data_IF_169206276023
#
_entry.id   IF_169206276023
#
_cell.length_a   1.000
_cell.length_b   1.000
_cell.length_c   1.000
_cell.angle_alpha   90.00
_cell.angle_beta   90.00
_cell.angle_gamma   90.00
#
_symmetry.space_group_name_H-M   'P 1'
#
loop_
_entity.id
_entity.type
_entity.pdbx_description
1 polymer ?
#
# COMPACT_ATOMS: atom_id res chain seq x y z
N UNK A 1 -0.49 -26.12 42.68
CA UNK A 1 -0.03 -25.48 41.63
C UNK A 1 -0.76 -25.03 40.44
N UNK A 2 -1.38 -24.12 40.56
CA UNK A 2 -2.72 -23.87 39.30
C UNK A 2 -1.96 -23.15 38.25
N UNK A 3 -1.93 -23.84 37.39
CA UNK A 3 -1.06 -23.38 35.73
C UNK A 3 -1.89 -22.28 35.20
N UNK A 4 -1.00 -20.69 35.12
CA UNK A 4 -2.03 -20.18 34.43
C UNK A 4 -2.49 -20.59 33.08
N UNK A 5 -3.91 -19.98 32.97
CA UNK A 5 -4.42 -20.09 31.34
C UNK A 5 -3.68 -19.33 30.15
N UNK A 6 -3.48 -19.81 29.14
CA UNK A 6 -2.27 -18.94 28.05
C UNK A 6 -3.92 -17.67 28.05
N UNK A 7 -2.89 -16.49 27.61
CA UNK A 7 -3.81 -15.02 27.13
C UNK A 7 -4.68 -15.46 25.68
N UNK A 8 -6.30 -15.39 25.75
CA UNK A 8 -6.75 -15.95 25.21
C UNK A 8 -7.15 -14.57 24.07
N UNK A 9 -5.74 -13.62 23.44
CA UNK A 9 -5.46 -13.12 22.68
C UNK A 9 -4.83 -13.10 21.49
N UNK A 10 -5.64 -14.67 20.73
CA UNK A 10 -5.47 -14.98 19.42
C UNK A 10 -6.47 -13.65 18.70
N UNK A 11 -5.51 -12.78 18.32
CA UNK A 11 -6.23 -12.07 17.26
C UNK A 11 -6.62 -12.99 16.29
N UNK A 12 -8.26 -12.93 16.30
CA UNK A 12 -9.01 -13.74 15.36
C UNK A 12 -8.64 -13.01 14.03
N UNK A 13 -7.68 -13.92 13.36
CA UNK A 13 -7.19 -13.49 11.89
C UNK A 13 -8.72 -12.63 11.25
N UNK A 14 -8.89 -11.49 10.92
CA UNK A 14 -9.82 -10.88 10.67
C UNK A 14 -9.29 -11.51 8.78
N UNK A 15 -10.69 -12.07 8.51
CA UNK A 15 -9.92 -12.63 6.99
C UNK A 15 -9.87 -11.39 6.61
N UNK A 16 -8.51 -11.17 5.32
CA UNK A 16 -8.61 -9.84 4.60
C UNK A 16 -9.52 -10.39 3.31
N UNK A 17 -10.44 -8.74 3.36
CA UNK A 17 -12.32 -8.87 3.26
C UNK A 17 -12.32 -9.30 1.34
N UNK A 18 -11.41 -9.88 1.08
CA UNK A 18 -11.79 -10.41 -0.39
C UNK A 18 -13.03 -11.09 -0.20
N UNK A 19 -13.75 -10.87 -1.24
CA UNK A 19 -15.20 -11.72 -1.94
C UNK A 19 -14.70 -13.21 -2.38
N UNK A 20 -15.28 -14.08 -1.99
CA UNK A 20 -15.07 -15.26 -2.24
C UNK A 20 -14.48 -15.61 -3.91
N UNK A 21 -15.11 -14.64 -4.78
CA UNK A 21 -15.11 -14.43 -6.00
C UNK A 21 -13.13 -14.17 -6.22
N UNK A 22 -12.86 -13.10 -5.67
CA UNK A 22 -10.95 -12.40 -5.65
C UNK A 22 -10.44 -13.66 -5.00
N UNK A 23 -11.19 -14.26 -3.95
CA UNK A 23 -9.91 -15.30 -3.47
C UNK A 23 -9.74 -16.30 -4.61
N UNK A 24 -10.96 -16.41 -5.51
CA UNK A 24 -10.91 -17.79 -6.28
C UNK A 24 -10.11 -17.25 -7.33
N UNK A 25 -9.98 -16.24 -7.65
CA UNK A 25 -9.33 -15.73 -8.91
C UNK A 25 -8.01 -15.28 -8.28
N UNK A 26 -7.88 -15.18 -6.90
CA UNK A 26 -6.39 -14.87 -6.35
C UNK A 26 -5.32 -16.59 -6.43
N UNK A 27 -6.56 -17.56 -6.26
CA UNK A 27 -6.26 -19.12 -6.35
C UNK A 27 -5.55 -19.29 -7.51
N UNK A 28 -6.33 -18.85 -8.22
CA UNK A 28 -6.77 -19.68 -10.13
C UNK A 28 -5.65 -18.95 -10.64
N UNK A 29 -5.39 -17.60 -10.52
CA UNK A 29 -4.70 -16.62 -11.35
C UNK A 29 -3.57 -16.10 -11.19
N UNK A 30 -3.30 -16.36 -9.77
CA UNK A 30 -2.05 -15.36 -8.50
C UNK A 30 -2.11 -13.88 -8.59
N UNK A 31 -3.51 -13.33 -9.12
CA UNK A 31 -3.90 -11.94 -8.87
C UNK A 31 -5.27 -11.65 -9.05
N UNK A 32 -5.82 -10.28 -8.59
CA UNK A 32 -7.05 -10.19 -8.87
C UNK A 32 -6.89 -8.06 -8.81
N UNK A 33 -8.12 -7.49 -9.48
CA UNK A 33 -7.91 -6.10 -9.68
C UNK A 33 -8.87 -5.52 -8.90
N UNK A 34 -8.72 -4.82 -8.28
CA UNK A 34 -9.50 -3.66 -7.19
C UNK A 34 -10.02 -2.75 -8.08
N UNK A 35 -10.48 -2.75 -8.76
CA UNK A 35 -11.58 -1.65 -9.76
C UNK A 35 -11.53 -0.22 -8.90
N UNK A 36 -11.36 0.77 -8.90
CA UNK A 36 -11.78 2.17 -8.67
C UNK A 36 -11.42 2.15 -6.48
N UNK A 37 -10.13 1.65 -6.40
CA UNK A 37 -9.29 1.64 -5.01
C UNK A 37 -9.25 2.75 -4.42
N UNK A 38 -8.95 3.73 -5.18
CA UNK A 38 -8.61 5.16 -4.52
C UNK A 38 -9.80 5.89 -5.24
N UNK A 39 -10.65 7.33 -4.85
CA UNK A 39 -10.76 7.87 -5.04
C UNK A 39 -10.18 9.00 -6.11
N UNK A 40 -10.90 9.81 -6.64
CA UNK A 40 -10.15 10.68 -7.44
C UNK A 40 -9.11 11.25 -6.73
N UNK A 41 -9.87 12.22 -5.84
CA UNK A 41 -8.83 13.30 -5.22
C UNK A 41 -7.90 12.55 -4.53
N UNK A 42 -7.86 11.61 -4.13
CA UNK A 42 -6.57 10.56 -3.73
C UNK A 42 -5.50 10.18 -4.18
N UNK A 43 -6.15 10.17 -5.86
CA UNK A 43 -4.93 9.95 -7.35
C UNK A 43 -4.49 11.17 -7.20
N UNK A 44 -5.30 12.37 -7.49
CA UNK A 44 -5.11 13.46 -7.32
C UNK A 44 -3.63 14.04 -6.63
N UNK A 45 -3.97 13.76 -4.99
CA UNK A 45 -2.67 13.75 -4.25
C UNK A 45 -1.83 13.25 -3.89
N UNK A 46 -1.71 11.88 -4.59
CA UNK A 46 -0.54 11.34 -4.91
C UNK A 46 0.14 11.51 -5.85
N UNK A 47 -0.05 12.22 -6.99
CA UNK A 47 0.26 12.67 -8.31
C UNK A 47 1.05 13.60 -7.63
N UNK A 48 0.35 14.78 -6.89
CA UNK A 48 1.31 15.78 -6.75
C UNK A 48 2.57 15.68 -5.85
N UNK A 49 2.37 14.50 -5.15
CA UNK A 49 2.85 14.00 -4.26
C UNK A 49 4.43 13.68 -4.75
N UNK A 50 3.92 12.85 -6.03
CA UNK A 50 5.36 12.13 -7.01
C UNK A 50 5.73 13.28 -7.58
N UNK A 51 5.02 14.16 -8.49
CA UNK A 51 5.90 14.99 -8.77
C UNK A 51 6.83 16.08 -8.12
N UNK A 52 6.43 16.43 -7.13
CA UNK A 52 7.10 17.14 -6.04
C UNK A 52 8.41 16.72 -5.36
N UNK A 53 8.13 15.15 -5.02
CA UNK A 53 9.61 14.14 -4.91
C UNK A 53 10.34 13.67 -6.20
N UNK A 54 9.64 13.56 -7.23
CA UNK A 54 10.12 13.68 -8.77
C UNK A 54 11.57 14.94 -8.90
N UNK A 55 11.02 15.94 -9.23
CA UNK A 55 11.38 17.47 -9.30
C UNK A 55 12.43 17.69 -8.40
N UNK A 56 12.46 17.37 -6.83
CA UNK A 56 13.46 17.04 -5.70
C UNK A 56 14.54 16.10 -6.24
N UNK A 57 14.30 14.80 -6.64
CA UNK A 57 15.24 13.84 -6.78
C UNK A 57 16.32 13.87 -8.04
N UNK A 58 15.57 14.14 -9.19
CA UNK A 58 16.39 14.98 -10.38
C UNK A 58 17.42 15.84 -10.44
N UNK A 59 16.71 17.45 -9.64
CA UNK A 59 17.90 18.05 -8.70
C UNK A 59 19.01 17.86 -8.15
N UNK A 60 18.84 16.74 -6.91
CA UNK A 60 20.07 16.16 -6.25
C UNK A 60 20.81 15.55 -6.75
N UNK A 61 20.32 14.69 -7.81
CA UNK A 61 21.19 13.44 -8.61
C UNK A 61 21.67 13.80 -9.78
N UNK A 62 21.48 15.06 -10.81
CA UNK A 62 21.32 15.43 -11.97
C UNK A 62 21.43 14.78 -12.98
N UNK A 63 19.81 13.97 -12.88
CA UNK A 63 19.68 12.94 -13.79
C UNK A 63 19.07 13.52 -14.66
N UNK A 64 19.44 12.40 -16.26
CA UNK A 64 18.84 13.09 -17.53
C UNK A 64 17.28 13.21 -17.81
N UNK A 65 16.82 13.73 -18.80
CA UNK A 65 15.09 13.67 -18.17
C UNK A 65 14.50 12.42 -19.12
N UNK A 66 15.61 11.40 -20.10
CA UNK A 66 14.89 10.40 -19.77
C UNK A 66 15.56 8.74 -19.58
N UNK A 67 16.23 9.19 -17.84
CA UNK A 67 17.18 8.52 -17.35
C UNK A 67 15.95 7.78 -16.54
N UNK A 68 15.94 6.34 -16.64
CA UNK A 68 14.88 5.42 -16.03
C UNK A 68 16.08 5.61 -14.45
N UNK A 69 14.50 5.84 -13.33
CA UNK A 69 15.29 5.57 -11.92
C UNK A 69 14.05 4.94 -10.76
N UNK A 70 14.36 4.81 -9.74
CA UNK A 70 13.33 4.16 -9.02
C UNK A 70 13.92 4.92 -7.55
N UNK A 71 12.94 5.54 -6.60
CA UNK A 71 12.57 5.94 -5.42
C UNK A 71 12.45 4.48 -4.67
N UNK A 72 13.50 4.12 -3.67
CA UNK A 72 13.22 2.90 -2.57
C UNK A 72 12.31 3.24 -1.43
N UNK A 73 11.79 2.89 -0.35
CA UNK A 73 11.24 2.80 0.54
C UNK A 73 10.19 4.09 0.76
N UNK A 74 9.43 4.53 -0.45
CA UNK A 74 8.34 6.15 -0.40
C UNK A 74 7.80 6.09 1.02
N UNK A 75 7.41 5.32 1.53
CA UNK A 75 6.64 4.75 2.93
C UNK A 75 7.28 5.73 3.81
N UNK A 76 9.05 5.79 3.93
CA UNK A 76 9.08 6.33 4.79
C UNK A 76 9.50 8.06 4.91
N UNK A 77 9.19 8.57 3.58
CA UNK A 77 9.96 9.46 2.88
C UNK A 77 8.32 10.30 3.42
N UNK A 78 7.39 10.14 3.01
CA UNK A 78 5.94 10.81 2.91
C UNK A 78 5.04 10.22 4.18
N UNK A 79 3.94 10.78 4.69
CA UNK A 79 2.91 10.09 5.45
C UNK A 79 2.16 9.40 4.33
N UNK A 80 1.79 11.00 3.32
CA UNK A 80 0.55 10.19 2.71
C UNK A 80 0.87 8.70 2.25
N UNK A 81 2.01 8.32 1.26
CA UNK A 81 2.18 7.35 1.41
C UNK A 81 2.50 5.85 2.12
N UNK A 82 1.97 6.41 3.41
CA UNK A 82 2.02 5.09 4.36
C UNK A 82 0.78 5.36 4.68
N UNK A 83 -0.47 6.28 4.24
CA UNK A 83 -1.79 6.53 4.31
C UNK A 83 -1.92 5.14 3.51
N UNK A 84 -1.53 5.62 2.26
CA UNK A 84 -1.89 4.24 1.18
C UNK A 84 -1.74 3.18 1.84
N UNK A 85 -0.97 2.68 2.20
CA UNK A 85 -0.37 1.00 2.64
C UNK A 85 -1.73 0.54 3.58
N UNK A 86 -2.13 1.43 4.67
CA UNK A 86 -2.92 1.19 5.65
C UNK A 86 -4.34 2.27 5.13
N UNK A 87 -4.17 2.16 3.97
CA UNK A 87 -5.89 2.17 3.17
C UNK A 87 -6.57 1.05 3.70
N UNK A 88 -8.02 1.46 4.16
CA UNK A 88 -8.97 0.50 4.59
C UNK A 88 -9.90 -0.34 3.34
N UNK A 89 -9.44 0.00 2.48
CA UNK A 89 -9.85 -0.79 1.28
C UNK A 89 -8.79 -1.75 0.85
N UNK A 90 -7.68 -2.11 1.32
CA UNK A 90 -6.09 -3.20 1.58
C UNK A 90 -6.28 -3.56 2.18
N UNK A 91 -5.87 -2.85 3.58
CA UNK A 91 -5.87 -3.58 5.04
C UNK A 91 -7.24 -3.18 5.97
N UNK A 92 -8.24 -4.40 5.80
CA UNK A 92 -9.55 -4.32 6.48
C UNK A 92 -9.43 -4.38 8.11
#
# INVERSE_FOLDING_TARGET
MTTPSPPSDVDVERPLALTAEQRRQFDEEGFFIVEDLLTSEEVSTLLDLVDERYRGFVRDRDLAADEAFQMRNVVSLDRRFRDLIDHPRILP
#
